data_IF_225002558427
#
_entry.id   IF_225002558427
#
_cell.length_a   1.000
_cell.length_b   1.000
_cell.length_c   1.000
_cell.angle_alpha   90.00
_cell.angle_beta   90.00
_cell.angle_gamma   90.00
#
_symmetry.space_group_name_H-M   'P 1'
#
loop_
_entity.id
_entity.type
_entity.pdbx_description
1 polymer ?
#
# COMPACT_ATOMS: atom_id res chain seq x y z
N UNK A 1 6.53 13.74 22.36
CA UNK A 1 7.13 14.22 20.70
C UNK A 1 6.99 13.53 19.62
N UNK A 2 6.22 12.13 20.13
CA UNK A 2 5.91 11.22 18.83
C UNK A 2 4.61 10.98 17.72
N UNK A 3 3.81 12.00 18.48
CA UNK A 3 2.57 12.18 17.55
C UNK A 3 2.28 12.51 16.16
N UNK A 4 3.20 13.11 15.89
CA UNK A 4 3.92 13.47 14.85
C UNK A 4 4.76 13.09 13.81
N UNK A 5 4.72 11.96 13.91
CA UNK A 5 5.52 11.21 12.93
C UNK A 5 4.31 11.10 11.52
N UNK A 6 4.99 11.47 10.51
CA UNK A 6 3.76 12.13 9.18
C UNK A 6 3.03 10.99 8.76
N UNK A 7 2.46 10.36 9.53
CA UNK A 7 1.58 9.48 8.61
C UNK A 7 0.97 9.85 7.17
N UNK A 8 1.30 11.09 6.65
CA UNK A 8 1.45 11.82 5.19
C UNK A 8 3.01 11.37 4.55
N UNK A 9 3.60 10.83 5.01
CA UNK A 9 4.20 9.51 4.37
C UNK A 9 4.62 8.22 4.07
N UNK A 10 3.79 7.57 4.58
CA UNK A 10 3.07 6.34 4.35
C UNK A 10 2.84 5.57 2.93
N UNK A 11 2.42 6.96 1.96
CA UNK A 11 2.29 6.48 0.83
C UNK A 11 3.05 5.72 -0.27
N UNK A 12 3.34 4.70 -0.40
CA UNK A 12 3.92 4.03 -1.39
C UNK A 12 3.67 4.63 -2.70
N UNK A 13 4.65 4.95 -3.18
CA UNK A 13 4.55 6.03 -4.77
C UNK A 13 5.10 4.88 -6.00
N UNK A 14 4.74 4.42 -6.55
CA UNK A 14 4.94 3.35 -7.56
C UNK A 14 5.79 4.31 -9.10
N UNK A 15 6.19 5.26 -8.75
CA UNK A 15 6.57 6.19 -9.75
C UNK A 15 8.05 5.85 -11.33
N UNK A 16 7.70 5.59 -12.13
CA UNK A 16 9.01 6.26 -13.03
C UNK A 16 9.63 5.25 -13.73
N UNK A 17 9.24 3.82 -14.21
CA UNK A 17 10.01 3.44 -14.56
C UNK A 17 10.03 3.64 -16.35
N UNK A 18 9.13 4.22 -16.62
CA UNK A 18 8.45 4.50 -18.27
C UNK A 18 9.96 5.11 -18.73
N UNK A 19 11.00 5.89 -18.12
CA UNK A 19 11.93 6.44 -18.64
C UNK A 19 13.53 5.27 -18.83
N UNK A 20 13.32 4.47 -17.86
CA UNK A 20 14.80 3.32 -17.82
C UNK A 20 14.28 2.13 -18.25
N UNK A 21 13.10 1.63 -18.88
CA UNK A 21 12.44 0.65 -19.57
C UNK A 21 12.93 0.65 -21.19
N UNK A 22 12.92 2.04 -21.57
CA UNK A 22 13.88 2.35 -23.32
C UNK A 22 14.81 0.98 -23.52
N UNK A 23 15.61 0.93 -22.45
CA UNK A 23 16.98 0.23 -22.73
C UNK A 23 16.70 -1.15 -22.12
N UNK A 24 15.65 -1.95 -22.35
CA UNK A 24 15.58 -3.37 -21.51
C UNK A 24 14.49 -4.09 -22.25
N UNK A 25 14.38 -5.03 -23.27
CA UNK A 25 13.70 -5.58 -24.24
C UNK A 25 11.97 -6.12 -23.15
N UNK A 26 11.34 -6.91 -23.87
CA UNK A 26 10.11 -7.33 -23.97
C UNK A 26 10.20 -8.49 -22.63
N UNK A 27 11.21 -9.01 -22.64
CA UNK A 27 11.21 -10.05 -21.14
C UNK A 27 11.09 -9.32 -20.25
N UNK A 28 12.12 -7.97 -20.02
CA UNK A 28 11.95 -7.13 -18.35
C UNK A 28 10.97 -6.26 -18.20
N UNK A 29 10.20 -6.01 -19.40
CA UNK A 29 8.64 -5.81 -18.95
C UNK A 29 7.77 -6.63 -18.32
N UNK A 30 7.71 -8.03 -19.09
CA UNK A 30 6.81 -9.39 -18.77
C UNK A 30 7.44 -9.34 -17.28
N UNK A 31 8.18 -9.35 -16.96
CA UNK A 31 9.07 -9.65 -15.43
C UNK A 31 8.20 -8.20 -14.47
N UNK A 32 8.20 -7.49 -14.82
CA UNK A 32 8.18 -6.39 -13.79
C UNK A 32 6.31 -6.44 -13.73
N UNK A 33 5.67 -6.81 -15.13
CA UNK A 33 4.34 -6.65 -15.09
C UNK A 33 3.88 -7.90 -14.21
N UNK A 34 4.39 -9.26 -14.20
CA UNK A 34 4.24 -10.19 -13.10
C UNK A 34 4.34 -10.11 -11.73
N UNK A 35 5.55 -9.42 -11.10
CA UNK A 35 5.31 -8.58 -9.84
C UNK A 35 4.31 -7.73 -9.85
N UNK A 36 4.02 -6.63 -10.41
CA UNK A 36 2.88 -6.10 -10.37
C UNK A 36 1.77 -6.62 -10.04
N UNK A 37 1.38 -7.65 -10.51
CA UNK A 37 0.03 -8.71 -10.45
C UNK A 37 0.03 -8.93 -9.66
N UNK A 38 1.54 -9.97 -8.81
CA UNK A 38 1.56 -10.44 -7.39
C UNK A 38 1.05 -9.43 -6.31
N UNK A 39 1.79 -8.23 -6.18
CA UNK A 39 1.49 -7.03 -5.01
C UNK A 39 -0.08 -6.83 -5.48
N UNK A 40 -0.98 -6.25 -6.40
CA UNK A 40 -2.30 -6.43 -6.56
C UNK A 40 -3.19 -7.39 -6.19
N UNK A 41 -2.53 -8.69 -6.33
CA UNK A 41 -3.42 -10.03 -5.39
C UNK A 41 -3.12 -9.51 -4.45
N UNK A 42 -2.08 -9.64 -3.87
CA UNK A 42 -1.85 -9.17 -2.10
C UNK A 42 -2.85 -7.93 -1.41
N UNK A 43 -2.76 -6.88 -2.11
CA UNK A 43 -4.06 -5.86 -2.21
C UNK A 43 -5.37 -6.00 -2.06
N UNK A 44 -5.79 -7.10 -2.84
CA UNK A 44 -7.31 -7.20 -3.77
C UNK A 44 -7.97 -7.70 -2.57
N UNK A 45 -7.27 -8.48 -1.59
CA UNK A 45 -8.16 -9.24 -0.29
C UNK A 45 -8.38 -8.09 0.66
N UNK A 46 -7.63 -7.37 0.76
CA UNK A 46 -7.62 -6.06 1.84
C UNK A 46 -8.76 -4.94 1.09
N UNK A 47 -8.66 -5.00 -0.54
CA UNK A 47 -9.59 -3.72 -1.28
C UNK A 47 -10.47 -3.41 -0.93
N UNK A 48 -10.53 -5.03 -1.15
CA UNK A 48 -12.64 -5.85 -1.11
C UNK A 48 -12.90 -5.91 -0.32
N UNK A 49 -12.32 -6.50 0.70
CA UNK A 49 -13.50 -6.49 2.24
C UNK A 49 -13.05 -4.91 2.59
N UNK A 50 -12.63 -3.77 2.32
CA UNK A 50 -12.37 -2.72 2.65
C UNK A 50 -13.53 -2.13 2.14
N UNK A 51 -13.88 -1.93 1.26
CA UNK A 51 -14.80 -1.17 0.14
C UNK A 51 -16.40 -1.78 0.77
N UNK A 52 -16.38 -3.29 0.54
CA UNK A 52 -17.46 -3.92 1.23
C UNK A 52 -18.11 -3.27 2.47
N UNK A 53 -16.81 -3.12 3.63
CA UNK A 53 -17.65 -2.83 4.98
C UNK A 53 -17.91 -1.39 5.00
N UNK A 54 -17.11 -0.35 3.94
CA UNK A 54 -17.30 1.09 3.73
C UNK A 54 -18.58 1.78 3.61
N UNK A 55 -18.89 0.67 2.01
CA UNK A 55 -20.04 0.66 1.41
C UNK A 55 -21.10 0.62 2.38
N UNK A 56 -21.61 -1.07 3.18
CA UNK A 56 -22.00 -0.87 4.10
C UNK A 56 -22.42 -0.02 4.73
N UNK A 57 -21.01 0.09 5.74
CA UNK A 57 -21.20 1.11 6.96
C UNK A 57 -21.93 2.42 6.21
N UNK A 58 -21.44 2.76 5.05
CA UNK A 58 -22.00 4.20 4.41
C UNK A 58 -23.36 4.56 5.03
N UNK A 59 -24.32 3.21 5.10
CA UNK A 59 -25.45 3.21 5.13
C UNK A 59 -26.22 3.10 6.64
N UNK A 60 -25.46 2.07 7.25
CA UNK A 60 -25.94 1.77 8.51
C UNK A 60 -25.31 2.65 9.86
N UNK A 61 -24.22 3.09 9.51
CA UNK A 61 -23.89 4.28 10.19
C UNK A 61 -23.66 5.92 9.21
N UNK A 62 -24.48 6.62 9.32
CA UNK A 62 -24.32 7.89 8.97
C UNK A 62 -23.46 8.45 9.75
N UNK A 63 -23.54 8.53 10.74
CA UNK A 63 -22.08 9.62 11.46
C UNK A 63 -20.67 8.65 11.32
N UNK A 64 -19.78 10.20 11.25
CA UNK A 64 -18.66 9.59 10.47
C UNK A 64 -17.88 9.13 11.67
N UNK A 65 -17.92 9.55 13.22
CA UNK A 65 -16.91 9.29 13.86
C UNK A 65 -17.06 7.56 14.22
N UNK A 66 -18.29 7.44 14.34
CA UNK A 66 -18.96 6.13 14.93
C UNK A 66 -18.47 4.93 13.90
N UNK A 67 -19.16 5.55 12.29
CA UNK A 67 -18.28 4.62 11.24
C UNK A 67 -17.16 4.52 11.11
N UNK A 68 -15.99 5.16 11.37
CA UNK A 68 -14.51 4.57 11.34
C UNK A 68 -13.89 4.27 12.48
N UNK A 69 -14.76 4.65 13.56
CA UNK A 69 -14.28 3.35 14.47
C UNK A 69 -15.41 1.99 14.82
N UNK A 70 -16.29 1.75 13.74
CA UNK A 70 -16.59 0.63 13.35
C UNK A 70 -15.73 -0.26 12.43
N UNK A 71 -14.88 1.01 11.50
CA UNK A 71 -14.34 0.23 9.96
C UNK A 71 -13.09 -0.33 11.11
N UNK A 72 -12.26 0.61 11.69
CA UNK A 72 -11.13 0.39 12.28
C UNK A 72 -11.19 -0.90 13.19
N UNK A 73 -12.15 -0.83 14.07
CA UNK A 73 -12.40 -2.07 15.45
C UNK A 73 -12.78 -3.86 14.07
N UNK A 74 -12.71 -3.88 12.83
CA UNK A 74 -13.08 -4.41 11.84
C UNK A 74 -11.82 -4.68 11.06
N UNK A 75 -10.93 -4.12 11.04
CA UNK A 75 -9.95 -3.74 9.48
C UNK A 75 -8.68 -3.57 9.95
N UNK A 76 -8.55 -3.14 10.97
CA UNK A 76 -7.26 -2.59 11.13
C UNK A 76 -6.22 -3.15 11.92
N UNK A 77 -5.98 -4.77 11.74
CA UNK A 77 -5.29 -5.65 12.05
C UNK A 77 -4.74 -5.74 10.94
N UNK A 78 -5.15 -6.11 9.83
CA UNK A 78 -5.72 -6.34 8.48
C UNK A 78 -4.19 -5.75 7.98
N UNK A 79 -4.19 -4.36 8.12
CA UNK A 79 -3.36 -3.17 7.57
C UNK A 79 -1.90 -3.75 7.33
N UNK A 80 -1.36 -4.24 9.40
CA UNK A 80 -0.24 -4.54 9.36
C UNK A 80 0.47 -5.83 8.64
N UNK A 81 -1.07 -6.51 8.31
CA UNK A 81 -0.86 -8.29 7.86
C UNK A 81 -0.25 -7.83 6.15
N UNK A 82 -1.27 -6.66 6.00
CA UNK A 82 -1.13 -6.55 4.25
C UNK A 82 0.26 -6.07 3.98
N UNK A 83 0.40 -4.92 4.70
CA UNK A 83 2.00 -4.44 4.57
C UNK A 83 2.87 -5.57 4.80
N UNK A 84 3.21 -6.09 5.71
CA UNK A 84 4.21 -7.27 6.03
C UNK A 84 4.30 -7.90 4.75
N UNK A 85 3.20 -8.65 4.32
CA UNK A 85 3.46 -9.43 3.09
C UNK A 85 3.92 -8.72 1.85
N UNK A 86 2.90 -7.42 1.53
CA UNK A 86 3.95 -6.53 0.65
C UNK A 86 5.12 -6.49 0.90
N UNK A 87 5.74 -6.27 2.05
CA UNK A 87 7.28 -5.68 1.89
C UNK A 87 8.02 -7.12 2.05
N UNK A 88 7.16 -8.44 2.35
CA UNK A 88 8.61 -9.87 1.87
C UNK A 88 8.48 -9.91 0.78
N UNK A 89 7.34 -9.35 -0.17
CA UNK A 89 7.27 -9.39 -1.68
C UNK A 89 7.89 -9.02 -2.24
N UNK A 90 8.00 -7.56 -2.16
CA UNK A 90 8.54 -6.10 -3.00
C UNK A 90 9.76 -6.36 -2.46
N UNK A 91 10.37 -6.46 -1.56
CA UNK A 91 11.59 -5.84 -1.23
C UNK A 91 12.46 -7.02 -1.53
N UNK A 92 11.72 -8.13 -2.03
CA UNK A 92 12.81 -9.13 -2.79
C UNK A 92 12.59 -9.50 -4.68
N UNK A 93 12.00 -8.44 -4.63
CA UNK A 93 11.48 -8.38 -6.10
C UNK A 93 12.79 -7.85 -6.87
N UNK A 94 12.52 -8.01 -8.56
CA UNK A 94 13.54 -7.70 -9.17
C UNK A 94 13.27 -5.95 -9.37
N UNK A 95 11.98 -5.40 -9.33
CA UNK A 95 11.26 -4.29 -9.71
C UNK A 95 11.96 -3.46 -8.45
N UNK A 96 11.73 -3.44 -7.82
CA UNK A 96 12.29 -2.95 -6.31
C UNK A 96 14.20 -2.46 -6.58
N UNK A 97 14.82 -3.43 -7.01
CA UNK A 97 16.32 -3.52 -7.64
C UNK A 97 16.53 -2.18 -8.93
N UNK A 98 15.22 -2.43 -9.42
CA UNK A 98 15.08 -1.35 -10.63
C UNK A 98 14.54 -0.30 -10.36
N UNK A 99 14.21 0.02 -9.43
CA UNK A 99 13.82 1.42 -8.91
C UNK A 99 15.08 2.38 -8.92
N UNK A 100 14.71 4.02 -8.59
CA UNK A 100 16.03 5.11 -8.26
C UNK A 100 16.37 4.54 -6.88
N UNK A 101 17.74 4.89 -6.29
CA UNK A 101 17.44 4.65 -5.08
C UNK A 101 17.24 5.97 -4.03
N UNK A 102 16.31 7.03 -4.79
CA UNK A 102 15.48 7.82 -3.68
C UNK A 102 14.35 7.21 -3.87
N UNK A 103 13.77 6.22 -4.80
CA UNK A 103 12.57 5.36 -4.84
C UNK A 103 12.46 4.29 -3.58
N UNK A 104 13.93 3.30 -4.08
CA UNK A 104 13.97 2.41 -3.12
C UNK A 104 14.15 3.15 -1.60
N UNK A 105 14.98 4.31 -1.21
CA UNK A 105 14.55 4.94 -0.21
C UNK A 105 13.16 4.92 0.56
N UNK A 106 12.82 5.78 -0.09
CA UNK A 106 11.26 6.14 0.15
C UNK A 106 10.08 5.22 0.53
N UNK A 107 10.52 3.66 0.08
CA UNK A 107 9.99 2.21 -0.02
C UNK A 107 10.26 2.03 1.42
N UNK A 108 12.02 1.69 1.40
CA UNK A 108 11.77 1.30 2.73
C UNK A 108 11.86 2.02 4.05
N UNK A 109 11.66 3.56 3.89
CA UNK A 109 10.89 4.20 4.66
C UNK A 109 9.76 4.34 5.12
N UNK A 110 8.90 3.97 4.29
CA UNK A 110 7.48 3.45 4.35
C UNK A 110 7.25 2.23 5.55
N UNK A 111 8.06 0.54 4.45
CA UNK A 111 7.72 0.06 5.53
C UNK A 111 8.58 -0.34 7.53
N UNK A 112 9.29 0.40 7.42
CA UNK A 112 9.72 0.62 8.41
C UNK A 112 9.28 1.73 9.53
N UNK A 113 8.68 2.49 8.77
CA UNK A 113 7.51 3.29 9.71
C UNK A 113 6.72 2.46 10.07
N UNK A 114 6.03 1.88 8.82
CA UNK A 114 4.73 0.65 9.77
C UNK A 114 5.22 -0.23 10.42
N UNK A 115 6.10 -0.84 10.25
CA UNK A 115 6.69 -1.42 11.34
C UNK A 115 6.97 -1.07 12.72
N UNK A 116 7.51 0.62 12.66
CA UNK A 116 7.45 1.40 14.10
C UNK A 116 6.13 1.44 14.69
N UNK A 117 5.35 1.88 14.10
CA UNK A 117 3.93 1.96 14.50
C UNK A 117 3.41 0.64 15.19
N UNK A 118 3.42 -0.19 14.60
CA UNK A 118 3.02 -2.06 15.20
C UNK A 118 4.03 -2.13 15.77
N UNK A 119 5.31 -2.14 16.47
CA UNK A 119 6.02 -2.00 17.78
C UNK A 119 5.17 -1.04 18.20
N UNK A 120 5.15 0.04 18.37
CA UNK A 120 4.90 0.76 19.51
C UNK A 120 3.70 0.48 19.72
N UNK A 121 2.35 -0.53 19.07
CA UNK A 121 1.47 -0.26 20.10
C UNK A 121 1.25 -1.82 20.74
N UNK A 122 2.39 -2.20 20.23
CA UNK A 122 2.56 -3.65 20.91
C UNK A 122 3.10 -3.30 22.35
N UNK A 123 4.29 -2.58 22.24
CA UNK A 123 5.45 -2.47 23.56
C UNK A 123 4.97 -1.73 24.76
N UNK A 124 3.58 -0.59 23.93
CA UNK A 124 3.48 0.96 24.47
C UNK A 124 1.67 1.16 24.82
N UNK A 125 1.54 0.46 25.81
CA UNK A 125 0.08 0.31 26.12
C UNK A 125 -0.56 2.50 25.69
N UNK A 126 0.24 3.27 25.82
CA UNK A 126 -0.44 4.46 25.62
C UNK A 126 -0.12 4.59 24.64
N UNK A 127 0.50 4.33 23.69
CA UNK A 127 0.91 4.56 22.08
C UNK A 127 0.17 4.01 21.16
N UNK A 128 -1.52 4.75 21.07
CA UNK A 128 -2.80 4.21 20.45
C UNK A 128 -3.23 5.40 19.19
N UNK A 129 -3.33 4.57 17.96
CA UNK A 129 -4.42 5.26 17.09
C UNK A 129 -5.15 5.56 17.26
N UNK A 130 -6.00 6.68 17.11
CA UNK A 130 -7.61 6.83 16.86
C UNK A 130 -8.10 6.50 16.15
N UNK A 131 -9.29 6.40 15.59
CA UNK A 131 -9.96 5.60 14.61
C UNK A 131 -9.25 6.21 13.52
N UNK A 132 -9.71 7.46 12.85
CA UNK A 132 -9.23 8.30 12.03
C UNK A 132 -8.21 8.14 11.28
N UNK A 133 -7.12 8.26 12.35
CA UNK A 133 -5.68 7.52 12.02
C UNK A 133 -5.39 6.24 11.38
N UNK A 134 -6.08 4.93 11.99
CA UNK A 134 -6.45 3.84 11.39
C UNK A 134 -7.13 3.88 10.02
N UNK A 135 -7.94 4.35 9.98
CA UNK A 135 -8.74 4.17 8.22
C UNK A 135 -7.83 5.01 7.06
N UNK A 136 -7.33 6.11 8.13
CA UNK A 136 -6.49 6.49 6.91
C UNK A 136 -4.96 6.01 6.41
N UNK A 137 -4.64 4.74 7.43
CA UNK A 137 -3.76 3.95 6.94
C UNK A 137 -4.14 3.02 5.85
N UNK A 138 -6.09 2.55 6.01
CA UNK A 138 -6.70 1.72 5.14
C UNK A 138 -6.67 2.25 3.67
N UNK A 139 -7.28 3.75 3.92
CA UNK A 139 -7.14 4.35 2.52
C UNK A 139 -5.93 4.14 1.92
N UNK A 140 -4.50 4.63 2.56
CA UNK A 140 -3.30 4.68 2.32
C UNK A 140 -3.06 3.15 0.93
N UNK A 141 -4.15 1.89 1.71
CA UNK A 141 -3.77 0.74 1.28
C UNK A 141 -4.04 0.44 -0.65
N UNK A 142 -5.81 1.23 -0.16
CA UNK A 142 -6.69 1.20 -1.52
C UNK A 142 -6.08 2.43 -2.59
N UNK A 143 -5.36 3.47 -2.21
CA UNK A 143 -4.80 4.28 -2.93
C UNK A 143 -3.75 3.36 -3.68
N UNK A 144 -3.09 2.81 -2.91
CA UNK A 144 -2.32 1.84 -3.73
C UNK A 144 -2.45 0.83 -4.77
N UNK A 145 -3.99 -0.13 -4.40
CA UNK A 145 -4.15 -0.87 -4.89
C UNK A 145 -4.85 -0.40 -6.83
N UNK A 146 -5.40 0.96 -6.66
CA UNK A 146 -5.90 1.64 -7.41
C UNK A 146 -3.88 2.17 -8.29
N UNK A 147 -3.00 2.88 -7.84
CA UNK A 147 -1.78 3.03 -8.23
C UNK A 147 -1.23 1.95 -9.32
N UNK A 148 -1.28 0.79 -8.38
CA UNK A 148 -0.53 -0.74 -9.18
C UNK A 148 -1.70 -1.25 -10.12
N UNK A 149 -2.71 -0.92 -10.23
CA UNK A 149 -3.60 -1.17 -11.26
C UNK A 149 -3.52 -0.25 -12.49
N UNK A 150 -3.45 0.51 -12.03
CA UNK A 150 -3.02 1.77 -13.46
C UNK A 150 -1.92 1.65 -14.05
N UNK A 151 -0.27 1.46 -13.26
CA UNK A 151 0.59 0.81 -13.46
C UNK A 151 0.57 -0.28 -14.32
N UNK A 152 -0.33 -1.04 -14.06
CA UNK A 152 -0.36 -2.46 -14.79
C UNK A 152 -0.86 -2.44 -16.30
N UNK A 153 -1.88 -1.66 -16.62
CA UNK A 153 -2.39 -0.93 -17.51
C UNK A 153 -1.45 -0.24 -18.43
N UNK A 154 -1.05 0.52 -17.68
CA UNK A 154 0.12 1.00 -18.02
C UNK A 154 1.18 0.28 -19.06
N UNK A 155 1.79 -0.40 -18.41
CA UNK A 155 3.10 -1.52 -19.09
C UNK A 155 2.31 -2.33 -19.59
N UNK A 156 1.36 -2.96 -19.74
CA UNK A 156 0.39 -3.54 -20.75
C UNK A 156 0.37 -3.08 -22.41
N UNK A 157 -0.09 -1.83 -22.60
CA UNK A 157 -0.22 -0.66 -23.32
C UNK A 157 0.97 -0.50 -24.12
N UNK A 158 1.92 -0.48 -23.76
CA UNK A 158 3.10 -0.17 -23.98
C UNK A 158 3.94 -1.56 -24.55
N UNK A 159 3.37 -2.71 -23.93
CA UNK A 159 3.51 -4.67 -24.49
C UNK A 159 3.14 -4.14 -26.12
N UNK A 160 2.32 -4.04 -25.79
CA UNK A 160 0.89 -4.28 -27.59
C UNK A 160 1.20 -3.37 -28.86
N UNK A 161 1.82 -2.37 -28.17
CA UNK A 161 2.46 -1.02 -29.02
C UNK A 161 3.60 -1.75 -29.45
N UNK A 162 4.75 -2.74 -28.71
CA UNK A 162 5.74 -3.11 -29.92
C UNK A 162 6.00 -4.24 -30.33
#
# INVERSE_FOLDING_TARGET
MFKKLELKELSLSFGGIGVTLEKKGNELKHEILREMFVIRHILSDFYYRYEAINDKMSYEEPDEEARSETIANLMFEKVFETYLDLSKFFLGSKYFVLLTKKERQRTLSVFDNITSVKVSMEENEDFYLDAYEQVELMEDLNVLFHKIDKEIEAIIETIDQN
#
